data_IF_038439888221
#
_entry.id   IF_038439888221
#
_cell.length_a   1.000
_cell.length_b   1.000
_cell.length_c   1.000
_cell.angle_alpha   90.00
_cell.angle_beta   90.00
_cell.angle_gamma   90.00
#
_symmetry.space_group_name_H-M   'P 1'
#
loop_
_entity.id
_entity.type
_entity.pdbx_description
1 polymer ?
#
# COMPACT_ATOMS: atom_id res chain seq x y z
N UNK A 1 -11.56 -21.37 4.31
CA UNK A 1 -11.41 -21.58 3.14
C UNK A 1 -10.74 -20.66 2.92
N UNK A 2 -9.29 -20.89 2.58
CA UNK A 2 -7.84 -19.58 2.41
C UNK A 2 -8.25 -18.83 1.49
N UNK A 3 -8.76 -18.02 0.87
CA UNK A 3 -8.43 -17.10 -0.42
C UNK A 3 -8.25 -15.80 -0.50
N UNK A 4 -8.56 -15.05 0.64
CA UNK A 4 -8.10 -13.82 0.84
C UNK A 4 -6.41 -13.55 1.65
N UNK A 5 -5.83 -14.50 1.32
CA UNK A 5 -4.17 -14.72 1.74
C UNK A 5 -3.49 -14.39 0.73
N UNK A 6 -3.58 -15.31 -0.12
CA UNK A 6 -2.93 -14.59 -1.43
C UNK A 6 -2.58 -13.58 -2.29
N UNK A 7 -3.45 -12.49 -1.99
CA UNK A 7 -3.80 -11.25 -3.20
C UNK A 7 -3.12 -10.21 -2.60
N UNK A 8 -3.52 -10.16 -1.01
CA UNK A 8 -2.20 -9.22 -0.32
C UNK A 8 -1.39 -8.88 -0.63
N UNK A 9 -0.42 -9.80 -0.37
CA UNK A 9 0.97 -10.66 -0.65
C UNK A 9 1.66 -9.67 -1.98
N UNK A 10 1.04 -9.98 -3.53
CA UNK A 10 1.46 -9.57 -4.24
C UNK A 10 1.75 -8.07 -4.64
N UNK A 11 0.68 -6.90 -4.64
CA UNK A 11 0.28 -5.70 -4.39
C UNK A 11 1.47 -4.72 -3.80
N UNK A 12 1.81 -5.36 -2.91
CA UNK A 12 2.97 -4.83 -1.68
C UNK A 12 4.54 -5.42 -2.39
N UNK A 13 4.83 -6.78 -2.90
CA UNK A 13 5.73 -6.95 -3.43
C UNK A 13 6.55 -6.07 -4.59
N UNK A 14 5.86 -5.62 -5.63
CA UNK A 14 6.09 -4.66 -6.91
C UNK A 14 6.98 -3.89 -6.92
N UNK A 15 6.69 -2.73 -5.47
CA UNK A 15 7.12 -1.40 -5.39
C UNK A 15 8.35 -1.80 -4.27
N UNK A 16 8.94 -2.78 -3.87
CA UNK A 16 10.07 -2.69 -2.35
C UNK A 16 11.19 -3.40 -3.04
N UNK A 17 11.13 -3.40 -4.54
CA UNK A 17 12.39 -4.62 -4.81
C UNK A 17 13.68 -3.98 -5.16
N UNK A 18 13.83 -2.71 -5.90
CA UNK A 18 14.80 -1.29 -6.43
C UNK A 18 15.50 -0.80 -5.24
N UNK A 19 15.63 -0.10 -4.31
CA UNK A 19 16.50 0.57 -3.48
C UNK A 19 17.04 -0.26 -2.30
N UNK A 20 17.27 -1.12 -2.50
CA UNK A 20 18.61 -2.42 -1.06
C UNK A 20 19.73 -2.34 -1.57
N UNK A 21 20.32 -1.72 -2.45
CA UNK A 21 21.89 -2.13 -2.84
C UNK A 21 22.77 -0.54 -2.47
N UNK A 22 22.63 -0.20 -1.51
CA UNK A 22 24.02 0.10 -0.84
C UNK A 22 23.91 1.02 0.27
N UNK A 23 24.20 0.11 1.37
CA UNK A 23 24.41 1.08 2.80
C UNK A 23 25.80 -0.16 3.50
N UNK A 24 26.69 -0.28 2.91
CA UNK A 24 28.03 -0.51 3.89
C UNK A 24 28.33 0.72 4.89
N UNK A 25 28.50 0.07 6.01
CA UNK A 25 28.82 1.32 7.44
C UNK A 25 30.44 1.03 7.84
N UNK A 26 31.23 2.29 8.22
CA UNK A 26 31.96 1.89 9.07
C UNK A 26 31.90 2.91 10.41
N UNK A 27 32.37 2.50 11.03
CA UNK A 27 32.99 3.20 12.52
C UNK A 27 32.30 4.21 13.24
N UNK A 28 32.02 4.42 14.88
CA UNK A 28 31.62 5.44 15.27
C UNK A 28 32.44 6.49 15.42
N UNK A 29 31.34 7.67 14.81
CA UNK A 29 31.72 8.74 14.97
C UNK A 29 30.52 9.81 15.49
N UNK A 30 30.37 10.18 16.47
CA UNK A 30 28.70 11.29 16.59
C UNK A 30 28.00 11.11 15.76
N UNK A 31 26.50 10.58 16.08
CA UNK A 31 25.67 10.45 15.50
C UNK A 31 25.59 11.64 14.57
N UNK A 32 25.91 11.44 12.53
CA UNK A 32 25.31 12.28 12.28
C UNK A 32 23.71 12.91 12.23
N UNK A 33 23.63 14.53 12.15
CA UNK A 33 22.34 15.27 11.91
C UNK A 33 20.85 14.16 11.60
N UNK A 34 20.19 14.08 11.84
CA UNK A 34 19.32 13.46 10.78
C UNK A 34 19.08 13.96 9.86
N UNK A 35 18.60 13.68 8.53
CA UNK A 35 18.57 14.24 7.20
C UNK A 35 17.17 13.77 6.79
N UNK A 36 16.35 14.73 6.46
CA UNK A 36 14.82 14.38 6.26
C UNK A 36 14.39 15.06 4.45
N UNK A 37 14.22 13.92 3.77
CA UNK A 37 13.94 14.07 2.43
C UNK A 37 12.81 14.19 2.04
N UNK A 38 12.29 14.65 1.27
CA UNK A 38 10.38 14.63 0.53
C UNK A 38 11.13 14.29 -0.94
N UNK A 39 10.06 13.34 -1.69
CA UNK A 39 10.05 12.39 -2.70
C UNK A 39 8.69 12.55 -3.53
N UNK A 40 8.69 13.22 -4.65
CA UNK A 40 6.69 13.53 -5.26
C UNK A 40 7.09 12.88 -6.33
N UNK A 41 6.50 11.87 -6.32
CA UNK A 41 6.18 11.16 -7.65
C UNK A 41 5.23 10.42 -8.54
N UNK A 42 4.68 11.08 -10.14
CA UNK A 42 3.85 10.38 -10.03
C UNK A 42 3.80 9.24 -10.64
N UNK A 43 2.53 8.35 -10.30
CA UNK A 43 2.84 6.83 -10.93
C UNK A 43 1.37 6.71 -11.44
N UNK A 44 1.14 5.83 -12.08
CA UNK A 44 0.16 4.82 -12.72
C UNK A 44 0.47 2.88 -12.67
N UNK A 45 -0.55 2.64 -12.54
CA UNK A 45 -0.54 0.96 -12.59
C UNK A 45 -1.57 0.55 -12.93
N UNK A 46 -1.53 -1.20 -12.90
CA UNK A 46 -2.97 -1.85 -13.23
C UNK A 46 -2.68 -3.14 -13.33
N UNK A 47 -3.69 -3.49 -12.22
CA UNK A 47 -3.87 -5.18 -12.06
C UNK A 47 -4.69 -5.69 -12.07
N UNK A 48 -5.24 -7.00 -12.18
CA UNK A 48 -6.15 -7.91 -12.25
C UNK A 48 -6.81 -7.97 -10.55
N UNK A 49 -8.19 -7.67 -10.83
CA UNK A 49 -8.66 -7.69 -9.55
C UNK A 49 -10.19 -8.24 -9.68
N UNK A 50 -11.18 -8.66 -8.39
CA UNK A 50 -12.22 -9.01 -8.29
C UNK A 50 -12.92 -7.85 -7.39
N UNK A 51 -14.59 -7.87 -8.17
CA UNK A 51 -15.18 -7.29 -7.34
C UNK A 51 -15.88 -7.47 -6.25
N UNK A 52 -15.06 -7.18 -4.85
CA UNK A 52 -16.15 -7.69 -3.52
C UNK A 52 -17.58 -8.09 -3.51
N UNK A 53 -17.89 -6.90 -4.48
CA UNK A 53 -19.98 -7.24 -4.46
C UNK A 53 -20.29 -7.69 -5.19
N UNK A 54 -19.51 -8.35 -6.04
CA UNK A 54 -20.22 -9.19 -7.65
C UNK A 54 -19.41 -10.43 -8.06
N UNK A 55 -18.22 -10.67 -7.24
CA UNK A 55 -17.45 -11.37 -7.25
C UNK A 55 -16.78 -11.82 -8.79
N UNK A 56 -17.07 -10.64 -9.71
CA UNK A 56 -16.75 -10.44 -11.19
C UNK A 56 -15.50 -9.89 -11.10
N UNK A 57 -14.28 -10.36 -12.18
CA UNK A 57 -13.11 -9.64 -12.48
C UNK A 57 -12.72 -8.96 -13.09
N UNK A 58 -11.99 -8.32 -13.34
CA UNK A 58 -11.50 -7.46 -14.15
C UNK A 58 -10.42 -6.97 -13.57
N UNK A 59 -10.35 -5.32 -14.40
CA UNK A 59 -9.00 -4.72 -14.15
C UNK A 59 -8.98 -3.37 -13.23
N UNK A 60 -8.15 -3.10 -12.70
CA UNK A 60 -8.17 -2.17 -11.88
C UNK A 60 -6.74 -1.02 -12.56
N UNK A 61 -7.35 0.01 -13.05
CA UNK A 61 -6.14 1.11 -13.30
C UNK A 61 -5.85 1.79 -12.06
N UNK A 62 -5.08 2.22 -11.63
CA UNK A 62 -5.14 3.49 -10.66
C UNK A 62 -4.04 4.58 -11.38
N UNK A 63 -4.03 5.77 -11.09
CA UNK A 63 -3.09 6.74 -11.18
C UNK A 63 -2.91 8.03 -10.08
N UNK A 64 -2.07 8.49 -9.96
CA UNK A 64 -2.25 9.61 -8.34
C UNK A 64 -0.36 9.63 -8.43
N UNK A 65 -0.61 10.86 -7.05
CA UNK A 65 0.67 11.42 -6.76
C UNK A 65 0.96 10.39 -5.19
N UNK A 66 2.51 10.41 -5.48
CA UNK A 66 3.09 9.38 -4.13
C UNK A 66 3.64 10.20 -3.69
N UNK A 67 4.00 10.99 -1.67
CA UNK A 67 4.80 11.63 -1.43
C UNK A 67 5.29 10.89 -0.47
N UNK A 68 6.56 11.00 -0.91
CA UNK A 68 7.31 9.56 0.23
C UNK A 68 8.29 10.79 0.88
N UNK A 69 8.20 10.74 2.52
CA UNK A 69 8.66 11.40 3.37
C UNK A 69 9.75 9.98 4.10
N UNK A 70 11.18 10.83 4.01
CA UNK A 70 12.68 9.48 4.73
C UNK A 70 13.29 10.71 5.67
N UNK A 71 12.86 9.78 6.93
CA UNK A 71 13.73 10.48 7.74
C UNK A 71 14.89 9.19 8.22
N UNK A 72 16.89 9.71 7.33
CA UNK A 72 17.69 8.90 7.73
C UNK A 72 18.29 9.71 9.52
N UNK A 73 18.42 9.13 10.26
CA UNK A 73 18.92 9.27 11.13
C UNK A 73 20.42 8.22 11.57
N UNK A 74 21.29 7.95 10.55
CA UNK A 74 22.11 7.70 10.27
C UNK A 74 21.96 6.49 11.26
N UNK A 75 23.49 5.16 10.53
CA UNK A 75 23.42 3.61 11.37
C UNK A 75 22.37 2.80 10.80
N UNK A 76 21.73 3.14 9.74
CA UNK A 76 20.93 2.35 9.48
C UNK A 76 19.08 2.40 9.85
N UNK A 77 19.21 3.76 10.89
CA UNK A 77 18.00 4.27 11.62
C UNK A 77 17.36 4.77 10.20
N UNK A 78 16.11 4.80 9.99
CA UNK A 78 15.19 5.19 9.31
C UNK A 78 13.91 5.43 9.20
N UNK A 79 12.96 6.24 9.22
CA UNK A 79 11.94 6.48 9.61
C UNK A 79 11.31 6.80 7.83
N UNK A 80 10.22 6.06 7.49
CA UNK A 80 9.82 6.54 5.86
C UNK A 80 8.43 6.51 6.14
N UNK A 81 7.77 7.69 5.85
CA UNK A 81 6.18 7.54 5.43
C UNK A 81 5.78 8.05 4.05
N UNK A 82 5.26 7.36 3.26
CA UNK A 82 4.43 7.31 2.04
C UNK A 82 2.97 7.49 2.23
N UNK A 83 2.76 8.42 1.04
CA UNK A 83 1.12 8.87 1.18
C UNK A 83 1.15 9.21 -0.36
N UNK A 84 -0.22 8.51 -0.91
CA UNK A 84 -0.59 8.21 -1.65
C UNK A 84 -1.39 8.47 -1.84
N UNK A 85 -2.15 9.11 -3.36
CA UNK A 85 -3.37 9.97 -3.20
C UNK A 85 -3.95 9.96 -4.52
N UNK A 86 -5.23 9.57 -5.29
CA UNK A 86 -5.09 9.37 -6.64
C UNK A 86 -6.91 9.07 -7.07
N UNK A 87 -6.99 8.33 -8.45
CA UNK A 87 -7.62 7.44 -8.85
C UNK A 87 -7.72 6.58 -8.94
N UNK A 88 -8.65 5.64 -8.92
CA UNK A 88 -8.67 4.35 -9.41
C UNK A 88 -10.19 3.77 -10.27
N UNK A 89 -10.00 3.73 -10.71
CA UNK A 89 -10.78 2.47 -12.08
C UNK A 89 -10.93 0.88 -12.28
N UNK A 90 -12.29 0.33 -11.67
CA UNK A 90 -12.62 -0.68 -12.15
C UNK A 90 -13.02 -1.14 -13.29
N UNK A 91 -13.09 -1.35 -14.64
CA UNK A 91 -13.31 -1.74 -15.64
C UNK A 91 -13.63 -3.54 -15.44
N UNK A 92 -14.74 -4.03 -15.40
CA UNK A 92 -14.98 -5.67 -15.51
C UNK A 92 -14.55 -5.99 -16.87
N UNK A 93 -14.50 -7.50 -17.14
CA UNK A 93 -14.34 -8.62 -17.70
C UNK A 93 -15.59 -8.40 -18.51
N UNK A 94 -16.63 -8.84 -17.39
CA UNK A 94 -18.04 -8.59 -18.38
C UNK A 94 -18.27 -7.79 -18.92
N UNK A 95 -18.64 -6.93 -20.24
CA UNK A 95 -19.01 -5.99 -20.46
C UNK A 95 -20.20 -5.40 -20.25
N UNK A 96 -20.97 -6.28 -19.67
CA UNK A 96 -22.58 -5.85 -19.09
C UNK A 96 -22.63 -5.16 -17.88
N UNK A 97 -21.51 -5.47 -17.44
CA UNK A 97 -21.07 -5.10 -15.67
C UNK A 97 -20.88 -3.37 -15.60
N UNK A 98 -21.08 -2.93 -14.64
CA UNK A 98 -20.58 -1.43 -14.29
C UNK A 98 -19.16 -1.38 -13.91
N UNK A 99 -19.02 -0.20 -14.73
CA UNK A 99 -17.23 0.05 -14.26
C UNK A 99 -17.83 1.11 -13.53
N UNK A 100 -16.53 1.18 -12.27
CA UNK A 100 -16.67 1.94 -11.05
C UNK A 100 -15.42 2.78 -11.42
N UNK A 101 -15.51 3.72 -11.23
CA UNK A 101 -14.49 5.70 -11.15
C UNK A 101 -14.63 5.77 -9.79
N UNK A 102 -13.45 6.16 -9.02
CA UNK A 102 -13.33 7.01 -7.71
C UNK A 102 -11.95 7.19 -6.98
N UNK A 103 -11.92 7.24 -6.00
CA UNK A 103 -10.54 7.65 -5.50
C UNK A 103 -9.91 7.00 -4.52
N UNK A 104 -8.89 7.04 -4.26
CA UNK A 104 -8.35 5.75 -3.47
C UNK A 104 -7.30 6.76 -2.42
N UNK A 105 -7.02 6.79 -1.53
CA UNK A 105 -5.97 7.49 -0.38
C UNK A 105 -5.17 5.79 0.58
N UNK A 106 -3.86 5.97 0.43
CA UNK A 106 -3.11 4.95 1.41
C UNK A 106 -2.16 6.01 1.76
N UNK A 107 -1.80 5.74 3.17
CA UNK A 107 -0.73 5.64 3.69
C UNK A 107 -0.06 4.83 4.55
N UNK A 108 1.47 4.42 4.09
CA UNK A 108 2.37 3.93 4.46
C UNK A 108 3.24 4.16 5.78
N UNK A 109 3.82 3.65 6.89
CA UNK A 109 4.42 3.85 7.68
C UNK A 109 5.93 2.53 7.82
N UNK A 110 6.91 3.29 7.68
CA UNK A 110 8.15 1.71 7.47
C UNK A 110 9.38 2.40 8.56
N UNK A 111 9.96 2.01 9.55
CA UNK A 111 10.84 2.34 10.60
C UNK A 111 11.72 0.96 10.64
N UNK A 112 13.06 1.47 10.55
CA UNK A 112 13.79 0.43 10.98
C UNK A 112 14.45 0.88 11.95
N UNK A 113 15.42 -0.35 12.78
CA UNK A 113 15.63 0.25 14.28
C UNK A 113 17.09 -0.83 14.31
N UNK A 114 17.79 -0.35 13.96
CA UNK A 114 19.42 -1.73 14.32
C UNK A 114 19.13 -1.55 15.74
N UNK A 115 20.35 -2.66 16.51
CA UNK A 115 20.91 -3.51 15.88
C UNK A 115 19.99 -4.66 16.16
N UNK A 116 18.32 -4.07 16.21
CA UNK A 116 17.61 -5.07 16.28
C UNK A 116 16.70 -5.61 14.83
N UNK A 117 17.55 -4.90 13.85
CA UNK A 117 17.35 -4.74 12.42
C UNK A 117 15.33 -4.70 12.56
N UNK A 118 14.85 -4.69 13.21
CA UNK A 118 13.56 -4.72 13.54
C UNK A 118 12.77 -3.65 11.82
N UNK A 119 11.89 -4.49 11.40
CA UNK A 119 11.51 -3.91 10.66
C UNK A 119 9.80 -3.82 10.76
N UNK A 120 9.06 -2.53 10.26
CA UNK A 120 7.87 -2.59 10.95
C UNK A 120 7.19 -1.84 9.23
N UNK A 121 6.01 -1.95 9.24
CA UNK A 121 5.76 -1.33 7.74
C UNK A 121 3.94 -1.80 8.13
N UNK A 122 2.87 -0.44 7.73
CA UNK A 122 1.65 -0.75 7.49
C UNK A 122 1.02 0.76 7.61
N UNK A 123 -0.22 0.71 7.42
CA UNK A 123 -1.05 1.71 7.14
C UNK A 123 -2.65 1.58 6.53
N UNK A 124 -3.45 2.18 6.50
CA UNK A 124 -4.41 2.44 5.90
C UNK A 124 -4.45 2.37 4.20
N UNK A 125 -5.16 1.73 3.96
CA UNK A 125 -5.64 2.06 2.43
C UNK A 125 -7.18 2.11 2.20
N UNK A 126 -7.53 3.07 1.90
CA UNK A 126 -9.59 3.45 1.39
C UNK A 126 -9.29 3.84 -0.19
N UNK A 127 -10.40 3.11 -0.91
CA UNK A 127 -11.18 3.49 -1.61
C UNK A 127 -12.38 3.34 -2.03
N UNK A 128 -12.83 4.45 -2.35
CA UNK A 128 -14.40 4.89 -2.74
C UNK A 128 -14.52 4.60 -4.52
N UNK A 129 -15.34 3.98 -4.56
CA UNK A 129 -15.77 3.61 -6.24
C UNK A 129 -17.24 3.58 -6.40
N UNK A 130 -17.46 4.46 -7.51
CA UNK A 130 -18.99 5.03 -7.66
C UNK A 130 -19.12 4.12 -9.01
N UNK A 131 -20.39 3.62 -9.62
CA UNK A 131 -21.09 3.04 -10.76
C UNK A 131 -21.52 3.81 -11.59
N UNK A 132 -21.58 4.61 -12.63
CA UNK A 132 -22.66 4.78 -13.56
C UNK A 132 -23.66 4.68 -13.33
N UNK A 133 -24.63 3.81 -12.68
CA UNK A 133 -25.39 3.20 -12.47
C UNK A 133 -26.09 3.69 -11.08
N UNK A 134 -25.20 4.40 -10.49
CA UNK A 134 -25.07 4.89 -8.80
C UNK A 134 -24.72 3.96 -7.82
N UNK A 135 -24.44 2.79 -7.76
CA UNK A 135 -23.90 1.85 -7.60
C UNK A 135 -22.20 2.22 -6.46
N UNK A 136 -22.19 1.55 -5.08
CA UNK A 136 -21.16 2.22 -4.47
C UNK A 136 -20.43 1.14 -3.80
N UNK A 137 -18.96 1.34 -3.85
CA UNK A 137 -18.18 0.20 -3.65
C UNK A 137 -16.98 1.10 -2.39
N UNK A 138 -17.17 0.86 -0.99
CA UNK A 138 -16.20 1.19 -0.42
C UNK A 138 -15.69 0.45 0.43
N UNK A 139 -14.16 0.60 -0.05
CA UNK A 139 -13.05 -0.23 0.50
C UNK A 139 -12.11 0.15 1.55
N UNK A 140 -11.94 -0.61 2.81
CA UNK A 140 -10.99 0.02 3.91
C UNK A 140 -10.45 -1.41 4.23
N UNK A 141 -8.81 -0.99 4.05
CA UNK A 141 -7.74 -1.85 4.70
C UNK A 141 -6.97 -1.42 5.13
N UNK A 142 -6.63 -1.63 6.77
CA UNK A 142 -5.69 -1.36 7.51
C UNK A 142 -4.39 -2.87 7.67
N UNK A 143 -3.23 -2.47 7.29
CA UNK A 143 -2.25 -3.47 7.33
C UNK A 143 -1.12 -3.28 8.54
N UNK A 144 -0.66 -4.13 9.05
CA UNK A 144 0.61 -4.24 9.37
C UNK A 144 1.48 -5.20 9.66
N UNK A 145 2.65 -4.68 9.78
CA UNK A 145 3.52 -6.40 9.91
C UNK A 145 4.49 -5.64 10.18
N UNK A 146 4.94 -6.30 11.25
CA UNK A 146 6.84 -6.56 11.92
C UNK A 146 7.53 -7.80 11.33
N UNK A 147 8.58 -7.27 11.25
CA UNK A 147 9.50 -8.85 10.29
C UNK A 147 10.63 -8.45 11.39
N UNK A 148 11.32 -9.47 11.91
CA UNK A 148 12.63 -9.57 12.39
C UNK A 148 13.92 -9.65 11.28
N UNK A 149 15.27 -9.28 11.93
CA UNK A 149 16.53 -9.29 10.83
C UNK A 149 16.60 -10.61 10.15
N UNK A 150 16.02 -12.47 10.60
CA UNK A 150 15.96 -13.35 9.71
C UNK A 150 14.95 -13.67 8.89
N UNK A 151 13.78 -12.50 8.57
CA UNK A 151 13.16 -12.38 8.00
C UNK A 151 11.52 -13.24 8.48
N UNK A 152 12.05 -13.37 9.40
CA UNK A 152 10.13 -13.98 10.87
C UNK A 152 9.88 -12.67 11.07
N UNK A 153 8.01 -13.14 10.25
CA UNK A 153 7.25 -12.19 10.55
C UNK A 153 6.73 -12.28 12.10
N UNK A 154 7.09 -11.22 13.16
CA UNK A 154 6.48 -11.84 14.62
C UNK A 154 5.57 -11.14 15.07
N UNK A 155 4.79 -10.07 14.08
CA UNK A 155 3.13 -9.83 14.33
C UNK A 155 2.90 -9.32 12.68
N UNK A 156 1.61 -10.12 12.01
CA UNK A 156 1.07 -9.71 11.13
C UNK A 156 -0.11 -9.53 11.24
N UNK A 157 -1.24 -8.70 11.38
CA UNK A 157 -2.82 -8.19 11.21
C UNK A 157 -3.03 -7.45 9.94
N UNK A 158 -4.40 -7.92 9.48
CA UNK A 158 -5.05 -7.00 8.39
C UNK A 158 -6.50 -7.02 8.98
N UNK A 159 -7.09 -5.81 8.69
CA UNK A 159 -8.41 -5.82 8.95
C UNK A 159 -9.31 -5.39 7.67
N UNK A 160 -10.07 -5.55 7.09
CA UNK A 160 -10.81 -5.18 5.80
C UNK A 160 -12.30 -5.09 6.29
N UNK A 161 -12.60 -4.33 5.43
CA UNK A 161 -13.96 -3.84 5.60
C UNK A 161 -14.24 -2.84 4.30
N UNK A 162 -15.67 -4.01 3.62
CA UNK A 162 -15.67 -3.14 2.63
C UNK A 162 -17.69 -3.24 2.86
N UNK A 163 -17.86 -2.09 1.76
CA UNK A 163 -19.54 -1.98 1.83
C UNK A 163 -20.06 -1.45 0.35
N UNK A 164 -21.04 -2.37 -0.10
CA UNK A 164 -21.72 -2.95 -1.53
C UNK A 164 -22.82 -1.35 -1.26
N UNK A 165 -23.21 -1.05 -1.36
CA UNK A 165 -24.60 -0.19 -1.85
C UNK A 165 -25.11 -0.55 -3.36
N UNK A 166 -26.13 -0.30 -3.28
CA UNK A 166 -27.25 -1.03 -4.83
C UNK A 166 -27.27 0.95 -5.18
N UNK A 167 -27.08 0.51 -6.29
CA UNK A 167 -28.03 2.24 -7.11
C UNK A 167 -29.22 2.53 -6.64
N UNK A 168 -29.30 3.64 -6.36
CA UNK A 168 -30.20 4.52 -5.13
C UNK A 168 -30.62 3.96 -4.02
N UNK A 169 -29.31 4.17 -3.03
CA UNK A 169 -28.70 3.52 -1.88
C UNK A 169 -28.93 4.97 -0.96
#
# INVERSE_FOLDING_TARGET
>A
MNWTRRWITLALAAGLTTWFAALAAPAASAAPPAVATTITTDFTSSFPATNPCTAGTGTVEVAGQDVLHVTDFGGGIFHLVDHQTGTATFTPDDPAAVTLAGHYTTTFSEQSNPPALQFTAGGPFNVVGVGADGSRVVFHLIARTTQLPDGTVTVSFSVTHFECLPPGA
#
